data_IF_114276682749
#
_entry.id   IF_114276682749
#
_cell.length_a   1.000
_cell.length_b   1.000
_cell.length_c   1.000
_cell.angle_alpha   90.00
_cell.angle_beta   90.00
_cell.angle_gamma   90.00
#
_symmetry.space_group_name_H-M   'P 1'
#
loop_
_entity.id
_entity.type
_entity.pdbx_description
1 polymer ?
#
# COMPACT_ATOMS: atom_id res chain seq x y z
N UNK A 1 -15.46 10.14 -2.41
CA UNK A 1 -14.35 9.27 -1.84
C UNK A 1 -14.53 7.82 -1.89
N UNK A 2 -13.90 7.15 -1.80
CA UNK A 2 -13.67 5.66 -2.30
C UNK A 2 -13.92 4.70 -0.55
N UNK A 3 -15.25 4.49 -0.10
CA UNK A 3 -15.34 3.59 0.59
C UNK A 3 -15.00 1.85 0.44
N UNK A 4 -14.42 1.18 0.80
CA UNK A 4 -13.87 -0.04 1.57
C UNK A 4 -14.40 -0.97 2.25
N UNK A 5 -15.51 -0.42 3.46
CA UNK A 5 -15.80 -1.14 4.12
C UNK A 5 -17.16 -1.73 3.47
N UNK A 6 -17.90 -1.98 2.06
CA UNK A 6 -19.04 -2.42 1.72
C UNK A 6 -18.22 -3.30 0.33
N UNK A 7 -17.30 -3.58 0.03
CA UNK A 7 -16.24 -4.69 -0.79
C UNK A 7 -17.26 -6.16 -0.73
N UNK A 8 -17.42 -6.45 -1.64
CA UNK A 8 -17.63 -7.90 -1.66
C UNK A 8 -16.79 -8.71 -1.19
N UNK A 9 -17.24 -9.98 -0.31
CA UNK A 9 -16.64 -10.77 0.69
C UNK A 9 -15.15 -11.25 0.37
N UNK A 10 -15.67 -11.63 -1.55
CA UNK A 10 -14.45 -12.31 -2.48
C UNK A 10 -14.14 -11.98 -3.02
N UNK A 11 -13.81 -10.59 -2.64
CA UNK A 11 -13.40 -10.03 -3.95
C UNK A 11 -11.66 -9.84 -4.30
N UNK A 12 -11.24 -10.54 -4.77
CA UNK A 12 -9.78 -10.61 -4.89
C UNK A 12 -8.94 -9.38 -5.26
N UNK A 13 -9.54 -8.18 -6.46
CA UNK A 13 -9.23 -7.59 -7.19
C UNK A 13 -9.55 -6.37 -7.15
N UNK A 14 -9.23 -5.10 -6.65
CA UNK A 14 -10.19 -3.76 -7.09
C UNK A 14 -9.15 -2.95 -8.05
N UNK A 15 -9.52 -2.48 -9.13
CA UNK A 15 -8.49 -2.09 -9.95
C UNK A 15 -9.42 -0.38 -10.32
N UNK A 16 -8.96 0.43 -9.54
CA UNK A 16 -9.57 1.84 -9.67
C UNK A 16 -8.76 2.99 -10.13
N UNK A 17 -8.04 2.69 -11.04
CA UNK A 17 -6.74 4.02 -11.07
C UNK A 17 -7.53 4.95 -12.13
N UNK A 18 -6.72 5.85 -12.23
CA UNK A 18 -6.95 7.24 -12.90
C UNK A 18 -8.43 7.82 -12.86
N UNK A 19 -8.39 7.99 -11.70
CA UNK A 19 -10.12 8.56 -11.44
C UNK A 19 -9.97 9.94 -10.59
N UNK A 20 -11.40 10.42 -10.00
CA UNK A 20 -11.27 11.25 -9.03
C UNK A 20 -11.61 11.20 -7.64
N UNK A 21 -11.08 9.70 -7.34
CA UNK A 21 -11.44 9.61 -5.91
C UNK A 21 -10.64 10.36 -4.72
N UNK A 22 -11.53 10.90 -4.10
CA UNK A 22 -10.69 11.60 -2.89
C UNK A 22 -10.88 10.83 -1.35
N UNK A 23 -10.38 12.22 -0.66
CA UNK A 23 -10.24 11.62 0.92
C UNK A 23 -9.93 10.31 1.23
N UNK A 24 -9.69 9.83 2.46
CA UNK A 24 -8.81 8.96 2.75
C UNK A 24 -9.16 7.34 3.16
N UNK A 25 -8.48 6.01 2.57
CA UNK A 25 -9.09 5.04 2.76
C UNK A 25 -8.67 4.03 3.52
N UNK A 26 -9.35 3.25 4.34
CA UNK A 26 -8.99 2.27 5.08
C UNK A 26 -8.54 0.63 4.67
N UNK A 27 -7.02 0.77 4.99
CA UNK A 27 -7.09 -0.67 4.16
C UNK A 27 -7.62 -1.76 5.32
N UNK A 28 -7.73 -1.40 6.34
CA UNK A 28 -8.44 -3.04 6.78
C UNK A 28 -10.18 -3.14 6.91
N UNK A 29 -10.42 -2.26 6.13
CA UNK A 29 -11.99 -2.55 5.50
C UNK A 29 -11.82 -3.93 4.09
N UNK A 30 -10.90 -3.63 3.92
CA UNK A 30 -10.40 -4.74 2.65
C UNK A 30 -11.22 -6.19 2.82
N UNK A 31 -11.17 -7.29 2.14
CA UNK A 31 -12.05 -8.06 2.28
C UNK A 31 -10.60 -9.13 2.79
N UNK A 32 -10.50 -9.94 3.38
CA UNK A 32 -9.57 -10.95 3.10
C UNK A 32 -9.03 -11.84 2.23
N UNK A 33 -9.61 -11.76 1.46
CA UNK A 33 -9.55 -12.43 0.06
C UNK A 33 -8.75 -11.41 -0.89
N UNK A 34 -8.46 -10.56 -0.20
CA UNK A 34 -7.82 -9.13 -1.28
C UNK A 34 -6.45 -9.82 -1.51
N UNK A 35 -6.12 -9.51 -3.01
CA UNK A 35 -4.91 -9.49 -3.15
C UNK A 35 -4.21 -8.62 -4.11
N UNK A 36 -4.86 -7.84 -5.15
CA UNK A 36 -4.83 -7.01 -5.79
C UNK A 36 -5.49 -5.55 -5.78
N UNK A 37 -5.06 -4.82 -5.01
CA UNK A 37 -5.04 -3.07 -5.17
C UNK A 37 -4.45 -2.43 -6.02
N UNK A 38 -5.61 -1.84 -6.68
CA UNK A 38 -5.19 -0.44 -7.59
C UNK A 38 -5.54 0.58 -7.43
N UNK A 39 -4.98 1.63 -6.75
CA UNK A 39 -5.93 3.12 -6.65
C UNK A 39 -5.00 4.43 -6.95
N UNK A 40 -4.33 3.98 -8.11
CA UNK A 40 -3.11 5.29 -8.41
C UNK A 40 -3.73 5.90 -9.44
N UNK A 41 -3.40 7.11 -9.37
CA UNK A 41 -3.63 8.17 -10.17
C UNK A 41 -5.19 8.93 -9.63
N UNK A 42 -5.18 8.76 -8.42
CA UNK A 42 -6.35 9.63 -7.51
C UNK A 42 -5.83 10.89 -7.00
N UNK A 43 -6.56 11.28 -6.19
CA UNK A 43 -6.82 12.52 -5.19
C UNK A 43 -7.10 12.00 -3.56
N UNK A 44 -6.75 10.28 -3.36
CA UNK A 44 -6.93 10.19 -2.20
C UNK A 44 -5.72 10.74 -1.44
N UNK A 45 -6.56 10.74 -0.28
CA UNK A 45 -4.92 11.35 1.01
C UNK A 45 -5.58 11.28 2.34
N UNK A 46 -3.98 11.47 3.54
CA UNK A 46 -4.45 10.99 4.59
C UNK A 46 -3.32 10.40 4.65
N UNK A 47 -3.65 9.46 6.17
CA UNK A 47 -2.13 8.87 6.86
C UNK A 47 -2.41 7.41 6.52
N UNK A 48 -1.84 6.19 6.26
CA UNK A 48 -1.91 4.93 5.79
C UNK A 48 -1.66 4.06 7.03
N UNK A 49 -2.81 3.63 7.74
CA UNK A 49 -2.32 2.46 8.25
C UNK A 49 -2.17 0.74 7.72
N UNK A 50 -0.95 -0.09 7.28
CA UNK A 50 -0.32 -1.01 6.79
C UNK A 50 -0.42 -1.89 8.09
N UNK A 51 -0.44 -1.98 8.96
CA UNK A 51 -0.79 -3.07 10.13
C UNK A 51 -1.82 -3.40 9.90
N UNK A 52 -2.73 -3.38 9.35
CA UNK A 52 -4.12 -3.75 9.42
C UNK A 52 -4.59 -4.30 7.92
N UNK A 53 -3.55 -4.56 6.96
CA UNK A 53 -3.81 -4.86 5.70
C UNK A 53 -3.86 -6.15 5.39
N UNK A 54 -4.62 -6.72 4.55
CA UNK A 54 -5.26 -8.20 4.76
C UNK A 54 -4.13 -8.96 4.55
N UNK A 55 -3.56 -10.31 4.92
CA UNK A 55 -2.79 -11.31 5.06
C UNK A 55 -2.45 -11.71 3.32
N UNK A 56 -3.11 -11.78 2.58
CA UNK A 56 -3.21 -12.25 1.66
C UNK A 56 -2.85 -11.48 0.27
N UNK A 57 -2.73 -9.95 0.59
CA UNK A 57 -2.41 -8.78 -0.26
C UNK A 57 -0.69 -9.32 -1.19
N UNK A 58 -0.82 -9.26 -2.49
CA UNK A 58 0.26 -9.51 -3.48
C UNK A 58 0.83 -7.86 -3.88
N UNK A 59 -0.16 -7.54 -3.90
CA UNK A 59 0.16 -6.35 -4.88
C UNK A 59 -0.37 -4.44 -4.10
N UNK A 60 -0.21 -3.85 -4.05
CA UNK A 60 -0.39 -2.61 -3.37
C UNK A 60 -0.11 -1.42 -4.27
N UNK A 61 -1.11 -0.82 -4.86
CA UNK A 61 -0.31 0.36 -5.88
C UNK A 61 -1.19 1.63 -5.50
N UNK A 62 -0.34 2.19 -4.88
CA UNK A 62 -1.13 3.78 -4.19
C UNK A 62 -0.46 4.98 -4.93
N UNK A 63 0.27 4.31 -5.63
CA UNK A 63 1.20 5.77 -6.05
C UNK A 63 0.51 7.11 -7.04
N UNK A 64 0.82 8.45 -6.96
CA UNK A 64 0.45 9.12 -7.90
C UNK A 64 -1.00 9.73 -7.33
N UNK A 65 -1.43 10.23 -5.57
CA UNK A 65 -2.30 10.16 -4.60
C UNK A 65 -1.72 11.27 -3.68
N UNK A 66 -2.14 11.94 -2.97
CA UNK A 66 -1.82 12.81 -1.98
C UNK A 66 -2.23 12.45 -0.63
N UNK A 67 -1.40 10.90 -0.58
CA UNK A 67 -1.30 10.29 0.93
C UNK A 67 -0.06 10.71 1.48
N UNK A 68 -0.09 10.98 2.62
CA UNK A 68 1.08 11.83 3.72
C UNK A 68 1.29 11.29 4.17
N UNK A 69 2.07 11.72 5.31
CA UNK A 69 2.76 10.96 7.16
C UNK A 69 3.81 10.19 7.33
N UNK A 70 4.00 10.04 8.13
CA UNK A 70 5.15 8.58 8.55
C UNK A 70 4.08 7.06 8.80
N UNK A 71 4.44 6.51 8.14
CA UNK A 71 3.74 5.04 8.08
C UNK A 71 5.04 3.96 8.69
N UNK A 72 4.13 3.20 9.22
CA UNK A 72 5.29 1.99 9.50
C UNK A 72 4.63 0.97 8.90
N UNK A 73 6.08 0.27 7.99
CA UNK A 73 6.28 -0.62 7.50
C UNK A 73 6.69 -2.17 8.00
N UNK A 74 6.94 -1.51 9.57
CA UNK A 74 7.35 -3.44 9.76
C UNK A 74 6.22 -4.38 10.12
N UNK A 75 5.02 -4.28 9.52
CA UNK A 75 4.08 -5.17 9.61
C UNK A 75 3.39 -5.51 8.18
N UNK A 76 4.22 -5.27 7.06
CA UNK A 76 3.91 -5.64 5.85
C UNK A 76 3.65 -7.07 5.65
N UNK A 77 2.33 -7.37 5.04
CA UNK A 77 1.94 -9.17 4.71
C UNK A 77 3.90 -9.30 3.54
N UNK A 78 3.35 -10.54 4.39
CA UNK A 78 4.92 -11.74 3.92
C UNK A 78 4.62 -11.79 2.50
N UNK A 79 3.26 -12.06 2.28
CA UNK A 79 2.86 -11.91 0.94
C UNK A 79 3.16 -11.15 -0.12
N UNK A 80 3.59 -9.73 0.32
CA UNK A 80 3.55 -8.53 -0.52
C UNK A 80 4.74 -9.01 -1.65
N UNK A 81 4.58 -8.94 -2.61
CA UNK A 81 5.29 -9.22 -3.73
C UNK A 81 5.81 -7.42 -4.58
N UNK A 82 4.90 -6.93 -4.25
CA UNK A 82 4.68 -5.16 -5.07
C UNK A 82 4.01 -3.99 -4.14
N UNK A 83 4.68 -3.44 -3.80
CA UNK A 83 4.51 -1.78 -3.26
C UNK A 83 4.58 -0.72 -3.97
N UNK A 84 3.59 -0.11 -4.58
CA UNK A 84 3.83 1.36 -5.10
C UNK A 84 2.97 2.69 -4.36
N UNK A 85 4.50 3.05 -3.99
CA UNK A 85 3.83 4.67 -3.36
C UNK A 85 4.47 5.43 -3.77
N UNK A 86 5.16 5.83 -5.02
CA UNK A 86 5.37 6.54 -6.04
C UNK A 86 4.75 8.12 -6.14
N UNK A 87 4.93 8.76 -6.11
CA UNK A 87 4.78 10.26 -6.23
C UNK A 87 3.66 10.29 -5.15
N UNK A 88 3.70 10.45 -3.61
CA UNK A 88 3.24 10.48 -2.51
C UNK A 88 4.17 11.16 -1.81
N UNK A 89 3.43 11.59 -0.65
CA UNK A 89 4.07 12.49 0.28
C UNK A 89 4.03 11.42 1.56
N UNK A 90 4.25 10.02 1.34
CA UNK A 90 4.58 8.99 2.48
C UNK A 90 5.95 9.26 2.83
N UNK A 91 6.42 9.11 4.62
CA UNK A 91 7.33 9.22 5.11
C UNK A 91 7.72 7.80 6.01
N UNK A 92 8.76 7.31 6.02
CA UNK A 92 9.20 5.49 6.77
C UNK A 92 10.60 5.70 6.34
N UNK A 93 10.56 4.01 7.31
CA UNK A 93 11.26 3.25 6.85
C UNK A 93 11.19 1.59 6.72
N UNK A 94 11.35 1.28 5.80
CA UNK A 94 11.25 -0.06 5.07
C UNK A 94 12.54 -1.12 5.41
N UNK A 95 12.38 -2.23 6.48
CA UNK A 95 13.73 -2.77 6.52
C UNK A 95 13.48 -4.14 6.05
N UNK A 96 14.20 -4.40 4.78
CA UNK A 96 14.17 -5.83 4.33
C UNK A 96 15.33 -6.90 4.82
N UNK A 97 14.70 -7.87 5.55
CA UNK A 97 14.98 -8.33 5.78
C UNK A 97 15.12 -9.70 4.69
N UNK A 98 16.28 -10.31 4.28
CA UNK A 98 15.94 -11.59 3.98
C UNK A 98 15.94 -11.35 2.03
N UNK A 99 15.92 -12.55 1.71
CA UNK A 99 15.40 -12.72 0.13
C UNK A 99 13.38 -12.21 0.43
N UNK A 100 12.90 -10.95 0.31
CA UNK A 100 12.09 -10.90 0.07
C UNK A 100 10.84 -10.71 -1.02
N UNK A 101 11.74 -10.91 -2.07
CA UNK A 101 10.89 -10.82 -3.63
C UNK A 101 10.04 -9.20 -3.90
N UNK A 102 10.02 -8.09 -2.90
CA UNK A 102 9.38 -7.41 -2.63
C UNK A 102 9.73 -6.48 -4.12
N UNK A 103 8.98 -6.07 -4.59
CA UNK A 103 9.84 -5.07 -5.70
C UNK A 103 8.79 -3.53 -4.76
N UNK A 104 9.32 -2.68 -4.47
CA UNK A 104 9.06 -1.15 -3.95
C UNK A 104 9.63 -0.33 -5.27
N UNK A 105 8.47 0.62 -5.41
CA UNK A 105 8.42 1.49 -6.48
C UNK A 105 8.14 3.36 -5.33
N UNK A 106 9.06 3.48 -5.03
CA UNK A 106 8.58 5.28 -4.98
C UNK A 106 10.02 5.96 -4.16
N UNK A 107 10.85 5.76 -5.17
CA UNK A 107 12.39 6.23 -5.11
C UNK A 107 12.21 7.91 -5.19
N UNK A 108 10.95 8.90 -5.16
CA UNK A 108 10.77 10.17 -5.03
C UNK A 108 9.79 10.44 -3.81
N UNK A 109 9.12 9.14 -3.07
CA UNK A 109 8.80 9.62 -1.68
C UNK A 109 10.02 9.78 -0.77
N UNK A 110 8.89 9.91 0.60
CA UNK A 110 10.49 10.40 1.56
C UNK A 110 10.28 8.90 2.38
N UNK A 111 10.58 7.76 1.62
CA UNK A 111 10.73 6.45 2.83
C UNK A 111 12.08 5.78 1.88
N UNK A 112 12.93 5.71 3.24
CA UNK A 112 14.33 5.23 3.11
C UNK A 112 13.81 3.56 3.20
N UNK A 113 14.83 3.09 1.89
CA UNK A 113 14.41 1.58 2.41
C UNK A 113 16.13 0.72 2.53
N UNK A 114 16.01 0.51 3.31
CA UNK A 114 17.05 -0.18 3.95
C UNK A 114 17.26 -2.07 3.89
N UNK A 115 18.35 -2.46 3.19
CA UNK A 115 18.73 -3.61 3.09
C UNK A 115 19.42 -4.33 4.27
N UNK A 116 18.73 -5.11 5.01
CA UNK A 116 19.93 -6.35 6.17
C UNK A 116 20.39 -7.54 5.30
N UNK A 117 21.65 -6.77 5.18
CA UNK A 117 22.46 -8.87 4.85
C UNK A 117 22.23 -9.74 6.19
N UNK A 118 22.09 -10.71 5.84
CA UNK A 118 21.82 -11.82 7.40
C UNK A 118 23.70 -12.04 7.54
N UNK A 119 23.48 -11.66 8.37
CA UNK A 119 25.33 -11.74 8.72
C UNK A 119 25.11 -13.18 9.86
#
# INVERSE_FOLDING_TARGET
>A
SLDLAHLPSQMTGLLVENNSFDGSIALHNLPDTMKDLNVCENTLSGCLDLSQSPSEVLTLKLGKNDFCGSTDFRNLPRTLLTLDISYTDISGEILLTGNTGLRIFGADSQVDVFVLEDV
#
